data_IF_252469081700
#
_entry.id   IF_252469081700
#
_cell.length_a   1.000
_cell.length_b   1.000
_cell.length_c   1.000
_cell.angle_alpha   90.00
_cell.angle_beta   90.00
_cell.angle_gamma   90.00
#
_symmetry.space_group_name_H-M   'P 1'
#
loop_
_entity.id
_entity.type
_entity.pdbx_description
1 polymer ?
#
# COMPACT_ATOMS: atom_id res chain seq x y z
N UNK A 1 -8.14 -0.95 -21.88
CA UNK A 1 -7.43 -1.36 -21.32
C UNK A 1 -7.64 -0.27 -20.25
N UNK A 2 -7.63 -0.99 -18.82
CA UNK A 2 -7.28 -0.10 -17.57
C UNK A 2 -6.29 0.62 -17.82
N UNK A 3 -5.54 1.53 -17.73
CA UNK A 3 -4.12 2.33 -17.53
C UNK A 3 -4.23 2.14 -15.96
N UNK A 4 -2.92 1.55 -15.57
CA UNK A 4 -2.56 2.00 -14.07
C UNK A 4 -1.98 2.86 -13.61
N UNK A 5 -2.04 3.71 -14.79
CA UNK A 5 -1.53 5.73 -14.17
C UNK A 5 -2.91 5.81 -13.71
N UNK A 6 -4.43 5.41 -14.64
CA UNK A 6 -5.60 6.41 -13.92
C UNK A 6 -5.94 5.95 -12.45
N UNK A 7 -5.67 4.21 -11.93
CA UNK A 7 -5.61 4.10 -10.98
C UNK A 7 -5.36 4.50 -9.91
N UNK A 8 -3.91 4.54 -10.01
CA UNK A 8 -2.57 5.35 -8.88
C UNK A 8 -3.13 6.82 -9.37
N UNK A 9 -3.43 7.70 -9.78
CA UNK A 9 -4.03 8.90 -9.89
C UNK A 9 -5.57 8.97 -9.17
N UNK A 10 -6.35 7.95 -9.55
CA UNK A 10 -8.09 8.11 -9.10
C UNK A 10 -8.58 9.11 -10.14
N UNK A 11 -7.86 8.63 -11.26
CA UNK A 11 -8.40 9.56 -12.85
C UNK A 11 -9.04 8.76 -13.45
N UNK A 12 -10.49 8.79 -13.23
CA UNK A 12 -11.50 7.93 -14.17
C UNK A 12 -12.32 8.65 -15.10
N UNK A 13 -11.93 9.98 -15.53
CA UNK A 13 -13.02 10.97 -16.04
C UNK A 13 -12.95 10.44 -17.61
N UNK A 14 -11.90 9.53 -18.16
CA UNK A 14 -12.30 8.87 -19.88
C UNK A 14 -13.06 7.81 -19.75
N UNK A 15 -13.61 7.11 -18.45
CA UNK A 15 -14.07 5.65 -18.62
C UNK A 15 -16.05 5.86 -18.39
N UNK A 16 -16.62 5.30 -19.16
CA UNK A 16 -17.61 5.19 -19.13
C UNK A 16 -18.80 5.44 -17.66
N UNK A 17 -19.85 5.98 -17.42
CA UNK A 17 -20.36 6.52 -16.46
C UNK A 17 -20.59 4.77 -15.58
N UNK A 18 -21.03 4.26 -15.97
CA UNK A 18 -21.18 2.87 -15.45
C UNK A 18 -20.09 1.65 -14.70
N UNK A 19 -18.80 2.43 -15.40
CA UNK A 19 -17.42 1.50 -14.81
C UNK A 19 -16.79 2.45 -14.01
N UNK A 20 -17.13 4.11 -13.75
CA UNK A 20 -16.99 4.71 -12.92
C UNK A 20 -16.81 4.48 -11.35
N UNK A 21 -18.04 4.37 -11.18
CA UNK A 21 -18.83 3.82 -9.80
C UNK A 21 -17.82 2.49 -9.41
N UNK A 22 -17.19 1.53 -10.30
CA UNK A 22 -16.93 0.29 -9.83
C UNK A 22 -15.28 0.36 -9.76
N UNK A 23 -14.93 1.33 -10.55
CA UNK A 23 -12.86 1.68 -10.59
C UNK A 23 -12.77 2.69 -9.42
N UNK A 24 -13.72 3.87 -9.30
CA UNK A 24 -13.62 4.55 -8.23
C UNK A 24 -13.82 3.62 -6.68
N UNK A 25 -14.77 2.50 -6.63
CA UNK A 25 -14.50 1.64 -5.31
C UNK A 25 -13.26 0.66 -5.54
N UNK A 26 -12.71 0.42 -6.26
CA UNK A 26 -11.76 -0.66 -6.46
C UNK A 26 -10.55 -0.17 -6.25
N UNK A 27 -10.28 1.05 -6.39
CA UNK A 27 -9.26 2.19 -6.30
C UNK A 27 -8.73 2.61 -4.73
N UNK A 28 -10.14 2.94 -4.31
CA UNK A 28 -10.06 3.14 -2.47
C UNK A 28 -9.75 1.75 -1.95
N UNK A 29 -10.33 0.56 -2.42
CA UNK A 29 -9.95 -0.54 -2.04
C UNK A 29 -8.36 -0.94 -1.90
N UNK A 30 -8.04 -0.84 -3.28
CA UNK A 30 -6.30 -1.15 -3.42
C UNK A 30 -6.07 -0.43 -2.84
N UNK A 31 -6.22 1.25 -2.27
CA UNK A 31 -5.32 1.77 -1.41
C UNK A 31 -5.47 1.53 -0.02
N UNK A 32 -6.30 0.87 0.59
CA UNK A 32 -6.40 0.48 2.11
C UNK A 32 -5.45 -0.82 2.08
N UNK A 33 -6.18 -1.98 0.80
CA UNK A 33 -4.97 -2.66 0.98
C UNK A 33 -3.66 -2.62 1.11
N UNK A 34 -3.43 -1.69 -0.05
CA UNK A 34 -1.90 -1.05 0.24
C UNK A 34 -1.32 -0.93 1.61
N UNK A 35 -1.72 -0.23 2.40
CA UNK A 35 -2.26 0.50 3.80
C UNK A 35 -1.51 -0.82 4.70
N UNK A 36 -2.51 -1.97 4.67
CA UNK A 36 -2.84 -2.56 5.52
C UNK A 36 -1.64 -3.50 4.90
N UNK A 37 -1.52 -3.79 4.01
CA UNK A 37 0.06 -4.99 3.70
C UNK A 37 1.65 -3.48 3.92
N UNK A 38 1.25 -3.12 3.89
CA UNK A 38 2.71 -2.05 4.32
C UNK A 38 2.54 -2.38 5.85
N UNK A 39 2.13 -1.94 6.95
CA UNK A 39 1.84 -1.96 8.00
C UNK A 39 2.10 -3.42 8.76
N UNK A 40 1.70 -4.76 7.78
CA UNK A 40 2.21 -5.94 8.28
C UNK A 40 3.49 -6.23 8.09
N UNK A 41 3.84 -5.74 6.84
CA UNK A 41 5.64 -6.17 6.27
C UNK A 41 6.37 -4.86 7.65
N UNK A 42 5.75 -3.95 8.41
CA UNK A 42 6.54 -3.33 9.14
C UNK A 42 6.63 -4.00 10.51
N UNK A 43 5.24 -4.50 10.69
CA UNK A 43 5.03 -4.91 12.02
C UNK A 43 5.95 -6.73 12.22
N UNK A 44 6.02 -7.19 10.80
CA UNK A 44 6.64 -8.11 10.75
C UNK A 44 8.23 -8.04 10.81
N UNK A 45 8.71 -7.31 10.18
CA UNK A 45 10.27 -6.65 10.43
C UNK A 45 10.47 -6.52 11.82
N UNK A 46 9.65 -5.55 12.39
CA UNK A 46 9.80 -5.18 14.16
C UNK A 46 9.69 -6.11 14.59
N UNK A 47 8.91 -7.12 14.73
CA UNK A 47 9.34 -8.49 15.68
C UNK A 47 10.40 -9.18 15.16
N UNK A 48 10.37 -9.24 13.64
CA UNK A 48 11.91 -9.74 13.45
C UNK A 48 13.31 -9.10 14.59
N UNK A 49 13.23 -7.88 14.08
CA UNK A 49 14.41 -7.28 14.87
C UNK A 49 14.36 -7.43 16.28
N UNK A 50 13.41 -7.16 16.83
CA UNK A 50 12.90 -7.32 18.26
C UNK A 50 13.31 -8.76 18.97
N UNK A 51 13.34 -9.43 18.26
CA UNK A 51 14.08 -11.18 18.62
C UNK A 51 15.81 -11.55 18.39
N UNK A 52 15.92 -10.71 16.89
CA UNK A 52 16.99 -11.46 16.34
C UNK A 52 17.84 -9.96 16.16
N UNK A 53 17.94 -9.02 15.90
CA UNK A 53 18.40 -7.53 16.06
C UNK A 53 18.04 -6.69 16.94
N UNK A 54 17.74 -6.26 18.13
CA UNK A 54 17.57 -5.77 18.99
C UNK A 54 17.69 -4.15 18.94
N UNK A 55 19.24 -3.40 18.10
CA UNK A 55 19.67 -2.68 17.86
C UNK A 55 19.12 -2.08 16.46
N UNK A 56 18.75 -2.57 15.72
CA UNK A 56 18.00 -2.40 14.63
C UNK A 56 16.64 -2.20 15.03
N UNK A 57 15.63 -2.92 15.65
CA UNK A 57 14.41 -2.83 16.52
C UNK A 57 14.36 -1.67 17.35
N UNK A 58 15.69 -0.83 18.12
CA UNK A 58 15.85 0.25 18.87
C UNK A 58 15.75 1.46 17.69
N UNK A 59 16.27 1.40 16.64
CA UNK A 59 16.38 2.88 15.68
C UNK A 59 15.06 2.90 15.09
N UNK A 60 14.64 1.60 14.38
CA UNK A 60 13.28 1.91 13.72
C UNK A 60 12.30 2.27 15.14
N UNK A 61 12.16 1.94 16.57
CA UNK A 61 10.87 2.51 17.48
C UNK A 61 11.25 3.99 17.36
N UNK A 62 12.94 3.77 17.69
CA UNK A 62 13.07 5.86 18.20
C UNK A 62 12.69 6.56 16.81
N UNK A 63 12.90 6.04 15.53
CA UNK A 63 12.68 6.66 14.07
C UNK A 63 11.03 6.99 14.18
N UNK A 64 10.34 5.71 15.03
CA UNK A 64 8.70 6.26 14.64
C UNK A 64 8.46 7.13 15.94
N UNK A 65 8.99 7.25 17.38
CA UNK A 65 8.36 8.40 18.21
C UNK A 65 9.59 9.59 17.81
N UNK A 66 10.46 10.09 17.34
CA UNK A 66 10.71 11.20 17.39
C UNK A 66 10.67 11.63 15.86
N UNK A 67 10.01 10.96 15.40
CA UNK A 67 9.79 11.78 13.30
C UNK A 67 8.47 11.69 13.20
N UNK A 68 7.50 10.41 14.10
CA UNK A 68 6.01 10.27 13.98
C UNK A 68 6.22 8.99 12.76
N UNK A 69 5.12 8.34 12.75
CA UNK A 69 4.97 7.33 11.64
C UNK A 69 4.69 8.31 10.33
N UNK A 70 5.35 8.23 9.07
CA UNK A 70 5.09 8.68 8.15
C UNK A 70 3.43 7.76 7.48
N UNK A 71 2.82 8.47 7.88
CA UNK A 71 1.74 8.34 7.83
C UNK A 71 0.51 7.68 6.65
N UNK A 72 0.50 6.29 6.71
CA UNK A 72 -0.14 6.33 4.90
C UNK A 72 -0.81 6.46 4.47
N UNK A 73 -1.54 6.98 5.43
CA UNK A 73 -3.05 7.80 5.38
C UNK A 73 -3.02 9.02 4.21
N UNK A 74 -1.61 10.07 4.43
CA UNK A 74 -1.11 11.36 3.98
C UNK A 74 -0.51 10.92 3.04
N UNK A 75 -0.14 9.41 2.18
CA UNK A 75 0.69 9.59 0.80
C UNK A 75 -0.98 9.50 -0.22
N UNK A 76 -0.18 9.48 -1.53
CA UNK A 76 -0.68 8.81 -2.37
C UNK A 76 -0.74 7.50 -3.06
N UNK A 77 -1.80 6.82 -3.34
CA UNK A 77 -1.89 5.73 -4.00
C UNK A 77 -0.65 5.42 -4.56
N UNK A 78 -0.21 6.15 -5.87
CA UNK A 78 1.22 5.84 -6.07
C UNK A 78 2.37 5.40 -5.22
N UNK A 79 2.61 6.32 -4.21
CA UNK A 79 4.03 6.67 -2.97
C UNK A 79 3.34 5.47 -2.25
N UNK A 80 2.34 4.90 -1.73
CA UNK A 80 2.06 3.55 -0.90
C UNK A 80 2.96 2.83 -1.99
N UNK A 81 2.43 2.42 -3.28
CA UNK A 81 2.80 1.46 -4.32
C UNK A 81 4.09 1.37 -4.41
N UNK A 82 4.84 2.40 -4.69
CA UNK A 82 6.27 2.55 -4.33
C UNK A 82 7.08 2.26 -3.58
N UNK A 83 6.55 2.59 -1.89
CA UNK A 83 6.64 2.09 -0.93
C UNK A 83 6.62 -0.04 -0.81
N UNK A 84 5.60 0.25 -1.10
CA UNK A 84 5.00 -1.58 -1.05
C UNK A 84 6.18 -2.13 -1.95
N UNK A 85 6.26 -2.08 -2.82
CA UNK A 85 7.72 -1.94 -3.91
C UNK A 85 9.13 -2.84 -3.32
N UNK A 86 9.34 -1.56 -2.00
CA UNK A 86 10.45 -1.85 -1.62
C UNK A 86 10.87 -3.05 -0.75
N UNK A 87 9.34 -3.70 -0.45
CA UNK A 87 9.18 -4.98 0.35
C UNK A 87 8.83 -6.32 -0.63
N UNK A 88 8.43 -5.97 -1.32
CA UNK A 88 7.44 -6.94 -2.12
C UNK A 88 7.56 -6.72 -3.78
N UNK A 89 7.60 -7.92 -4.34
CA UNK A 89 7.79 -7.50 -6.10
C UNK A 89 6.11 -7.38 -6.57
N UNK A 90 6.91 -7.03 -7.67
CA UNK A 90 5.52 -6.85 -8.61
C UNK A 90 4.70 -7.72 -8.89
N UNK A 91 5.12 -9.28 -8.84
CA UNK A 91 4.08 -10.48 -8.97
C UNK A 91 3.24 -10.12 -7.74
N UNK A 92 4.05 -10.04 -6.33
CA UNK A 92 2.71 -9.81 -5.36
C UNK A 92 1.99 -8.60 -5.25
N UNK A 93 1.95 -7.55 -6.16
CA UNK A 93 1.27 -6.94 -6.09
C UNK A 93 0.41 -7.01 -7.34
N UNK A 94 0.44 -7.80 -8.13
CA UNK A 94 -0.23 -7.92 -9.11
C UNK A 94 -1.40 -9.52 -7.99
N UNK A 95 -0.95 -10.06 -7.55
CA UNK A 95 -1.98 -10.71 -6.46
C UNK A 95 -2.91 -10.21 -5.55
N UNK A 96 -1.92 -9.10 -5.20
CA UNK A 96 -3.23 -8.09 -4.48
C UNK A 96 -3.91 -7.34 -5.33
N UNK A 97 -3.73 -7.21 -6.44
CA UNK A 97 -4.97 -6.57 -8.10
C UNK A 97 -6.24 -7.80 -7.80
N UNK A 98 -5.58 -8.89 -7.83
CA UNK A 98 -6.48 -10.08 -8.28
C UNK A 98 -7.68 -10.26 -7.05
N UNK A 99 -6.60 -10.16 -5.74
CA UNK A 99 -7.67 -10.59 -4.37
C UNK A 99 -8.75 -8.84 -4.24
N UNK A 100 -8.09 -7.80 -4.56
CA UNK A 100 -8.72 -5.96 -4.45
C UNK A 100 -10.00 -6.71 -5.07
N UNK A 101 -9.63 -7.03 -6.27
CA UNK A 101 -11.26 -7.20 -7.15
C UNK A 101 -11.89 -8.53 -7.30
N UNK A 102 -11.74 -9.79 -6.06
CA UNK A 102 -12.62 -10.35 -6.14
C UNK A 102 -13.13 -9.67 -4.71
N UNK A 103 -12.45 -9.01 -4.18
CA UNK A 103 -13.54 -8.50 -2.85
C UNK A 103 -14.47 -7.23 -3.44
N UNK A 104 -14.27 -6.60 -4.54
CA UNK A 104 -15.28 -5.26 -5.01
C UNK A 104 -16.82 -5.76 -5.38
#
# INVERSE_FOLDING_TARGET
MLKIEDLLNNNFSSYPHQVRDYLENFSDNLREALKEELVNCTVEKMLTDAKENKENFKIQLSNILNNGHKGYNARSTKALLYLYLEFKKEADFTDLLERVSDES
#
